data_IF_047660314377
#
_entry.id   IF_047660314377
#
_cell.length_a   1.000
_cell.length_b   1.000
_cell.length_c   1.000
_cell.angle_alpha   90.00
_cell.angle_beta   90.00
_cell.angle_gamma   90.00
#
_symmetry.space_group_name_H-M   'P 1'
#
loop_
_entity.id
_entity.type
_entity.pdbx_description
1 polymer ?
#
# COMPACT_ATOMS: atom_id res chain seq x y z
N UNK A 1 44.54 -1.47 -48.57
CA UNK A 1 44.75 -1.34 -47.46
C UNK A 1 43.00 -0.69 -46.34
N UNK A 2 43.05 -0.78 -45.27
CA UNK A 2 41.98 -0.29 -44.40
C UNK A 2 40.18 -0.68 -44.92
N UNK A 3 39.83 -1.18 -43.71
CA UNK A 3 40.05 -2.09 -42.62
C UNK A 3 38.55 -2.96 -42.26
N UNK A 4 39.01 -4.31 -41.96
CA UNK A 4 37.46 -4.88 -41.01
C UNK A 4 37.58 -5.13 -39.60
N UNK A 5 36.85 -3.37 -39.61
CA UNK A 5 35.97 -3.21 -38.25
C UNK A 5 35.23 -2.56 -37.62
N UNK A 6 33.73 -3.05 -38.81
CA UNK A 6 32.76 -2.33 -38.47
C UNK A 6 31.67 -3.96 -37.49
N UNK A 7 32.79 -5.05 -37.74
CA UNK A 7 31.43 -5.95 -37.21
C UNK A 7 31.86 -6.38 -35.67
N UNK A 8 32.08 -6.18 -34.54
CA UNK A 8 32.41 -5.92 -33.33
C UNK A 8 31.12 -5.35 -32.56
N UNK A 9 31.44 -4.05 -33.24
CA UNK A 9 30.30 -2.57 -33.29
C UNK A 9 28.43 -3.20 -32.49
N UNK A 10 28.29 -3.41 -33.75
CA UNK A 10 27.03 -3.87 -33.97
C UNK A 10 26.93 -4.63 -33.20
N UNK A 11 27.26 -6.44 -32.82
CA UNK A 11 26.98 -6.98 -31.66
C UNK A 11 27.42 -6.52 -30.21
N UNK A 12 28.00 -5.35 -29.75
CA UNK A 12 28.08 -4.88 -28.58
C UNK A 12 26.53 -4.30 -28.48
N UNK A 13 25.85 -3.79 -29.61
CA UNK A 13 24.73 -2.78 -29.20
C UNK A 13 23.30 -3.46 -29.22
N UNK A 14 23.25 -5.24 -29.72
CA UNK A 14 22.50 -6.21 -29.49
C UNK A 14 22.04 -6.99 -28.56
N UNK A 15 23.37 -7.02 -27.66
CA UNK A 15 23.26 -7.47 -26.40
C UNK A 15 23.00 -6.53 -25.49
N UNK A 16 22.80 -5.16 -25.37
CA UNK A 16 22.77 -4.14 -24.76
C UNK A 16 21.22 -3.88 -24.82
N UNK A 17 20.21 -4.23 -25.90
CA UNK A 17 19.19 -4.09 -25.48
C UNK A 17 18.23 -5.03 -25.41
N UNK A 18 18.57 -6.13 -24.92
CA UNK A 18 17.85 -6.96 -24.25
C UNK A 18 17.83 -7.12 -22.53
N UNK A 19 18.43 -6.05 -21.65
CA UNK A 19 18.42 -5.98 -20.80
C UNK A 19 17.10 -5.13 -20.08
N UNK A 20 16.71 -4.27 -20.97
CA UNK A 20 15.89 -3.49 -20.41
C UNK A 20 14.45 -3.64 -20.24
N UNK A 21 14.26 -4.99 -20.76
CA UNK A 21 12.32 -5.54 -20.68
C UNK A 21 11.87 -5.94 -19.50
N UNK A 22 12.86 -6.64 -18.48
CA UNK A 22 12.77 -6.84 -17.14
C UNK A 22 11.68 -5.56 -16.34
N UNK A 23 12.54 -4.61 -15.99
CA UNK A 23 12.42 -3.60 -15.14
C UNK A 23 10.66 -2.88 -15.41
N UNK A 24 10.12 -3.14 -16.35
CA UNK A 24 8.70 -2.48 -16.55
C UNK A 24 7.90 -3.79 -16.53
N UNK A 25 8.20 -4.94 -16.95
CA UNK A 25 7.25 -6.02 -16.27
C UNK A 25 7.17 -5.94 -14.62
N UNK A 26 8.73 -6.01 -13.78
CA UNK A 26 8.67 -5.71 -12.05
C UNK A 26 7.15 -4.83 -12.44
N UNK A 27 7.54 -3.55 -12.82
CA UNK A 27 6.36 -2.14 -12.54
C UNK A 27 4.70 -2.68 -11.92
N UNK A 28 4.49 -3.25 -13.39
CA UNK A 28 3.57 -3.24 -14.10
C UNK A 28 3.01 -3.87 -13.02
N UNK A 29 3.25 -4.99 -12.44
CA UNK A 29 3.34 -6.29 -11.56
C UNK A 29 3.23 -5.26 -9.98
N UNK A 30 4.18 -4.32 -9.73
CA UNK A 30 3.82 -3.69 -8.46
C UNK A 30 2.41 -3.10 -8.36
N UNK A 31 2.48 -2.40 -9.97
CA UNK A 31 1.19 -1.19 -9.73
C UNK A 31 -0.45 -2.21 -9.58
N UNK A 32 -0.67 -3.77 -10.21
CA UNK A 32 -1.41 -4.58 -10.02
C UNK A 32 -1.81 -4.70 -8.84
N UNK A 33 -0.73 -4.93 -8.35
CA UNK A 33 -0.55 -5.90 -7.35
C UNK A 33 -1.89 -4.77 -5.83
N UNK A 34 -0.54 -3.46 -5.89
CA UNK A 34 -1.16 -2.49 -4.88
C UNK A 34 -2.62 -2.11 -5.46
N UNK A 35 -2.72 -1.98 -6.66
CA UNK A 35 -4.49 -1.44 -7.24
C UNK A 35 -5.61 -2.62 -6.53
N UNK A 36 -4.98 -4.37 -6.29
CA UNK A 36 -5.76 -5.60 -5.96
C UNK A 36 -5.83 -5.46 -4.77
N UNK A 37 -4.72 -4.77 -4.03
CA UNK A 37 -5.07 -4.80 -2.46
C UNK A 37 -5.06 -3.44 -1.44
N UNK A 38 -5.50 -2.38 -2.64
CA UNK A 38 -5.83 -1.70 -1.83
C UNK A 38 -7.35 -1.16 -1.84
N UNK A 39 -7.97 -0.50 -0.67
CA UNK A 39 -9.01 -0.17 -0.48
C UNK A 39 -9.07 1.51 -0.29
N UNK A 40 -9.75 2.04 -0.71
CA UNK A 40 -9.94 3.52 -0.80
C UNK A 40 -11.25 3.78 0.17
N UNK A 41 -10.74 4.79 1.29
CA UNK A 41 -11.81 6.05 1.81
C UNK A 41 -11.52 7.13 1.95
N UNK A 42 -12.31 7.91 1.27
CA UNK A 42 -12.52 9.27 1.59
C UNK A 42 -13.07 10.03 2.58
N UNK A 43 -12.69 10.34 3.28
CA UNK A 43 -13.65 10.74 5.08
C UNK A 43 -14.15 11.98 4.58
N UNK A 44 -15.61 11.95 5.02
CA UNK A 44 -16.81 13.16 4.58
C UNK A 44 -16.60 13.58 3.77
N UNK A 45 -15.97 12.60 2.01
CA UNK A 45 -16.28 12.82 1.04
C UNK A 45 -17.43 12.78 0.13
N UNK A 46 -18.19 13.41 -0.52
CA UNK A 46 -18.77 13.39 -1.26
C UNK A 46 -18.50 13.01 -2.86
N UNK A 47 -19.16 11.92 -2.94
CA UNK A 47 -19.35 11.45 -4.81
C UNK A 47 -20.26 12.25 -5.84
N UNK A 48 -19.03 12.92 -6.65
CA UNK A 48 -19.62 14.13 -7.64
C UNK A 48 -19.52 13.20 -9.08
N UNK A 49 -20.06 12.16 -9.85
CA UNK A 49 -19.97 11.94 -10.71
C UNK A 49 -18.53 10.65 -10.62
N UNK A 50 -17.51 11.19 -11.05
CA UNK A 50 -16.38 10.51 -11.01
C UNK A 50 -14.82 11.20 -10.07
N UNK A 51 -15.34 11.87 -9.65
CA UNK A 51 -14.91 13.15 -8.65
C UNK A 51 -15.27 12.77 -7.21
N UNK A 52 -14.24 13.29 -6.11
CA UNK A 52 -14.51 13.03 -5.01
C UNK A 52 -14.64 14.86 -4.64
N UNK A 53 -15.15 15.13 -3.43
CA UNK A 53 -15.54 16.75 -3.28
C UNK A 53 -15.52 16.88 -1.84
N UNK A 54 -15.14 17.37 -0.96
CA UNK A 54 -15.20 17.79 0.06
C UNK A 54 -14.20 16.93 1.22
N UNK A 55 -13.83 15.83 0.79
CA UNK A 55 -13.04 15.28 1.66
C UNK A 55 -11.90 15.78 2.62
N UNK A 56 -11.62 15.27 3.86
CA UNK A 56 -11.09 15.92 4.84
C UNK A 56 -9.76 15.05 4.67
N UNK A 57 -9.99 13.75 4.29
CA UNK A 57 -8.79 12.63 4.49
C UNK A 57 -9.00 11.65 3.64
N UNK A 58 -8.20 11.31 2.84
CA UNK A 58 -7.94 9.68 1.89
C UNK A 58 -7.29 8.84 3.09
N UNK A 59 -7.76 7.58 2.82
CA UNK A 59 -7.06 6.46 3.42
C UNK A 59 -7.20 5.46 2.83
N UNK A 60 -5.98 4.96 2.72
CA UNK A 60 -5.34 3.81 1.51
C UNK A 60 -5.49 2.49 2.71
N UNK A 61 -6.15 1.42 2.46
CA UNK A 61 -6.08 -0.09 3.56
C UNK A 61 -5.55 -0.73 2.09
N UNK A 62 -3.49 -1.00 2.63
CA UNK A 62 -3.05 -1.50 1.62
C UNK A 62 -2.82 -3.23 2.51
N UNK A 63 -3.42 -4.12 2.03
CA UNK A 63 -3.38 -5.49 2.57
C UNK A 63 -1.58 -6.34 2.31
N UNK A 64 -1.15 -6.38 2.79
CA UNK A 64 0.44 -7.06 2.82
C UNK A 64 -0.07 -8.05 3.24
N UNK A 65 0.67 -9.32 1.47
CA UNK A 65 0.58 -10.48 1.44
C UNK A 65 2.29 -10.72 1.23
N UNK A 66 2.77 -12.22 1.01
CA UNK A 66 4.32 -12.50 0.56
C UNK A 66 4.18 -12.11 -0.88
N UNK A 67 3.23 -12.43 -2.08
CA UNK A 67 3.46 -11.47 -3.26
C UNK A 67 3.26 -10.22 -3.32
N UNK A 68 2.94 -9.19 -2.76
CA UNK A 68 3.33 -7.41 -2.64
C UNK A 68 4.54 -7.49 -1.64
N UNK A 69 5.21 -8.39 -0.87
CA UNK A 69 6.46 -8.22 -0.33
C UNK A 69 7.48 -8.29 -1.29
N UNK A 70 7.21 -9.39 -1.96
CA UNK A 70 8.46 -9.91 -2.93
C UNK A 70 8.55 -8.97 -4.25
N UNK A 71 7.12 -8.43 -4.58
CA UNK A 71 6.92 -7.33 -5.91
C UNK A 71 7.83 -5.93 -5.34
N UNK A 72 7.51 -5.30 -4.15
CA UNK A 72 8.20 -4.09 -3.32
C UNK A 72 9.51 -4.74 -3.36
N UNK A 73 10.11 -5.74 -2.87
CA UNK A 73 11.74 -5.73 -2.74
C UNK A 73 12.37 -6.31 -3.96
N UNK A 74 11.82 -6.68 -5.34
CA UNK A 74 12.10 -6.82 -6.58
C UNK A 74 12.38 -5.69 -7.74
N UNK A 75 11.67 -4.66 -6.84
CA UNK A 75 10.90 -3.18 -7.99
C UNK A 75 12.24 -2.19 -7.14
N UNK A 76 13.25 -1.50 -7.93
CA UNK A 76 13.65 -0.61 -8.21
C UNK A 76 12.94 0.57 -8.03
N UNK A 77 11.50 0.54 -7.98
CA UNK A 77 10.86 2.18 -8.36
C UNK A 77 9.64 2.02 -6.66
N UNK A 78 9.71 1.22 -5.78
CA UNK A 78 8.84 1.46 -4.70
C UNK A 78 9.24 2.24 -3.88
N UNK A 79 8.42 3.00 -3.31
CA UNK A 79 8.04 4.12 -2.88
C UNK A 79 9.38 3.62 -1.46
N UNK A 80 9.71 4.71 -0.72
CA UNK A 80 10.34 4.05 0.43
C UNK A 80 9.63 4.22 1.64
N UNK A 81 8.62 4.62 1.76
CA UNK A 81 7.37 4.63 2.83
C UNK A 81 6.71 2.84 2.50
N UNK A 82 6.61 2.42 2.00
CA UNK A 82 6.20 1.22 1.51
C UNK A 82 7.15 0.32 1.46
N UNK A 83 8.04 0.20 1.16
CA UNK A 83 9.37 -0.59 1.54
C UNK A 83 9.65 -0.56 3.19
N UNK A 84 9.36 0.38 3.58
CA UNK A 84 9.50 0.53 5.15
C UNK A 84 8.64 -0.33 6.12
N UNK A 85 7.50 0.00 5.73
CA UNK A 85 6.43 -0.88 6.21
C UNK A 85 6.02 -2.18 5.73
N UNK A 86 6.28 -2.45 4.64
CA UNK A 86 6.37 -4.01 4.16
C UNK A 86 6.88 -5.10 5.18
N UNK A 87 8.36 -4.42 5.57
CA UNK A 87 9.94 -5.23 5.99
C UNK A 87 8.84 -6.00 7.68
N UNK A 88 7.36 -4.88 8.34
CA UNK A 88 7.00 -5.76 9.06
C UNK A 88 6.15 -7.15 9.38
N UNK A 89 5.90 -7.30 7.57
CA UNK A 89 6.10 -8.68 7.01
C UNK A 89 6.29 -9.94 8.38
N UNK A 90 6.31 -10.67 8.26
CA UNK A 90 6.92 -11.81 9.30
C UNK A 90 7.63 -11.85 10.28
N UNK A 91 7.61 -10.42 11.04
CA UNK A 91 7.88 -10.01 12.19
C UNK A 91 7.16 -11.38 13.31
N UNK A 92 7.67 -11.23 14.23
CA UNK A 92 6.62 -11.84 15.58
C UNK A 92 5.18 -10.82 16.13
N UNK A 93 5.29 -9.60 16.07
CA UNK A 93 4.04 -8.89 16.41
C UNK A 93 3.41 -9.70 14.97
N UNK A 94 3.32 -9.95 13.73
CA UNK A 94 2.73 -10.18 12.83
C UNK A 94 2.16 -11.33 12.56
N UNK A 95 2.70 -12.13 13.79
CA UNK A 95 2.59 -13.93 13.41
C UNK A 95 0.76 -14.28 13.55
N UNK A 96 0.23 -14.84 13.14
CA UNK A 96 -1.07 -14.94 13.41
C UNK A 96 -2.24 -13.97 12.59
N UNK A 97 -1.58 -12.55 12.12
CA UNK A 97 -2.47 -11.75 12.23
C UNK A 97 -2.26 -11.51 10.77
N UNK A 98 -3.18 -10.77 10.24
CA UNK A 98 -3.51 -9.82 8.57
C UNK A 98 -2.81 -8.60 8.98
N UNK A 99 -2.20 -8.31 7.89
CA UNK A 99 -1.59 -6.93 8.00
C UNK A 99 -1.94 -5.81 7.13
N UNK A 100 -2.09 -4.50 7.44
CA UNK A 100 -2.43 -3.80 6.55
C UNK A 100 -1.22 -2.39 6.92
N UNK A 101 -1.02 -1.98 5.62
CA UNK A 101 -0.39 -0.67 5.85
C UNK A 101 -1.45 0.42 5.45
N UNK A 102 -1.93 0.98 6.44
CA UNK A 102 -2.87 2.36 6.68
C UNK A 102 -2.02 3.72 5.83
N UNK A 103 -2.28 4.08 4.43
CA UNK A 103 -1.78 5.13 4.74
C UNK A 103 -2.05 6.76 4.32
N UNK A 104 -2.27 7.83 5.01
CA UNK A 104 -3.08 8.71 5.09
C UNK A 104 -2.93 10.25 4.23
N UNK A 105 -3.18 10.58 4.23
CA UNK A 105 -3.14 12.10 3.29
C UNK A 105 -4.55 12.88 3.55
N UNK A 106 -4.06 14.35 3.96
CA UNK A 106 -5.33 15.05 4.47
C UNK A 106 -5.25 16.19 3.48
N UNK A 107 -6.37 16.62 3.34
CA UNK A 107 -6.58 17.85 2.84
C UNK A 107 -7.22 18.73 3.33
N UNK A 108 -7.39 18.31 5.05
CA UNK A 108 -8.04 19.45 5.99
C UNK A 108 -7.74 19.24 7.08
N UNK A 109 -7.41 19.62 8.29
CA UNK A 109 -7.34 19.38 9.32
C UNK A 109 -8.05 18.21 10.25
N UNK A 110 -6.86 16.69 10.82
CA UNK A 110 -7.94 15.99 10.55
C UNK A 110 -7.28 15.09 12.04
N UNK A 111 -8.05 14.72 12.80
CA UNK A 111 -7.94 14.24 13.73
C UNK A 111 -7.72 12.73 14.01
N UNK A 112 -6.62 11.46 13.53
CA UNK A 112 -7.04 10.12 13.28
C UNK A 112 -6.63 9.22 14.46
N UNK A 113 -7.53 8.85 15.60
CA UNK A 113 -7.14 8.16 16.41
C UNK A 113 -7.46 6.57 15.98
N UNK A 114 -7.19 5.30 16.53
CA UNK A 114 -7.24 4.16 15.70
C UNK A 114 -8.71 3.66 16.23
N UNK A 115 -9.09 4.37 16.96
CA UNK A 115 -10.52 4.01 17.65
C UNK A 115 -12.00 4.17 16.34
N UNK A 116 -11.42 4.92 15.64
CA UNK A 116 -12.15 5.80 14.73
C UNK A 116 -12.03 4.74 13.77
N UNK A 117 -11.45 3.56 12.79
CA UNK A 117 -11.43 2.69 12.32
C UNK A 117 -12.27 1.74 13.15
N UNK A 118 -12.70 1.15 11.96
CA UNK A 118 -13.52 -0.71 12.47
C UNK A 118 -12.91 -1.21 10.90
N UNK A 119 -12.56 -2.64 11.14
CA UNK A 119 -12.34 -3.31 10.02
C UNK A 119 -13.27 -4.72 10.56
N UNK A 120 -14.30 -4.58 9.62
CA UNK A 120 -15.14 -5.67 9.91
C UNK A 120 -15.91 -5.52 10.92
N UNK A 121 -15.88 -6.25 12.31
CA UNK A 121 -16.75 -6.06 13.77
C UNK A 121 -15.39 -5.31 14.35
N UNK A 122 -14.30 -5.42 13.85
CA UNK A 122 -13.12 -5.05 14.75
C UNK A 122 -13.03 -3.63 14.89
N UNK A 123 -13.39 -2.94 16.15
CA UNK A 123 -13.03 -1.37 16.42
C UNK A 123 -11.86 -1.72 16.97
N UNK A 124 -10.63 -0.58 16.25
CA UNK A 124 -9.13 -0.71 16.56
C UNK A 124 -8.45 -0.11 17.94
N UNK A 125 -7.99 -0.24 18.67
CA UNK A 125 -6.97 0.31 19.37
C UNK A 125 -5.30 0.21 18.88
N UNK A 126 -4.69 1.36 20.16
CA UNK A 126 -3.15 1.10 19.85
C UNK A 126 -2.66 -0.15 19.81
N UNK A 127 -3.17 -1.15 20.19
CA UNK A 127 -2.42 -2.37 20.36
C UNK A 127 -2.60 -3.32 18.81
N UNK A 128 -3.49 -2.51 18.09
CA UNK A 128 -3.60 -3.08 16.91
C UNK A 128 -2.41 -2.36 15.94
N UNK A 129 -1.88 -1.39 16.49
CA UNK A 129 -0.51 -0.85 15.77
C UNK A 129 0.37 -0.75 15.70
N UNK A 130 1.51 -1.49 14.89
CA UNK A 130 2.32 -1.77 14.82
C UNK A 130 3.69 -0.91 14.57
N UNK A 131 3.35 -0.05 14.31
CA UNK A 131 4.26 1.28 14.03
C UNK A 131 4.53 2.10 15.38
N UNK A 132 5.66 2.14 15.92
CA UNK A 132 6.06 2.88 16.81
C UNK A 132 4.83 4.21 16.56
N UNK A 133 4.51 4.44 17.97
CA UNK A 133 3.79 6.16 18.44
C UNK A 133 4.39 7.20 17.66
N UNK A 134 5.82 7.47 17.78
CA UNK A 134 6.53 8.08 17.28
C UNK A 134 6.52 8.14 15.78
N UNK A 135 6.30 7.98 15.12
CA UNK A 135 6.07 7.62 13.59
C UNK A 135 5.16 7.18 13.20
N UNK A 136 3.71 7.20 14.07
CA UNK A 136 2.69 6.43 13.32
C UNK A 136 1.91 8.45 13.31
N UNK A 137 1.01 8.25 11.65
CA UNK A 137 -0.01 9.67 11.45
C UNK A 137 -1.12 9.56 12.50
N UNK A 138 -1.06 9.67 13.93
CA UNK A 138 -2.25 9.37 15.16
C UNK A 138 -1.67 10.69 15.57
N UNK A 139 -3.01 11.50 16.02
CA UNK A 139 -3.49 12.13 16.65
C UNK A 139 -3.81 13.46 15.39
N UNK A 140 -3.39 14.77 15.69
CA UNK A 140 -4.10 16.08 15.49
C UNK A 140 -2.98 15.98 14.11
N UNK A 141 -3.37 15.64 12.40
CA UNK A 141 -2.84 15.74 11.30
C UNK A 141 -2.92 17.04 10.81
N UNK A 142 -1.99 18.18 10.27
CA UNK A 142 -2.65 19.10 9.63
C UNK A 142 -2.84 19.05 8.40
N UNK A 143 -3.51 19.88 7.39
CA UNK A 143 -3.68 19.65 5.68
C UNK A 143 -2.31 19.46 5.20
N UNK A 144 -2.58 18.71 4.10
CA UNK A 144 -1.04 18.73 3.31
C UNK A 144 -0.50 17.22 3.78
N UNK A 145 -0.76 16.99 5.10
CA UNK A 145 0.09 15.72 5.68
C UNK A 145 -0.08 14.38 4.44
N UNK A 146 1.31 13.76 4.57
CA UNK A 146 1.08 12.22 4.21
C UNK A 146 1.94 11.56 4.88
N UNK A 147 1.38 10.17 5.38
CA UNK A 147 2.26 9.09 6.30
C UNK A 147 1.73 8.11 6.14
N UNK A 148 2.07 6.72 6.56
CA UNK A 148 1.80 5.64 6.78
C UNK A 148 2.32 4.82 7.99
N UNK A 149 1.23 3.90 8.60
CA UNK A 149 1.37 2.71 9.82
C UNK A 149 0.91 1.49 9.32
N UNK A 150 1.43 0.66 10.19
CA UNK A 150 1.08 -0.82 10.01
C UNK A 150 0.49 -1.33 11.32
N UNK A 151 -0.66 -1.97 10.36
CA UNK A 151 -2.06 -2.42 11.08
C UNK A 151 -1.88 -4.16 11.38
N UNK A 152 -2.15 -4.78 12.58
CA UNK A 152 -2.03 -5.97 12.70
C UNK A 152 -3.54 -6.64 13.13
N UNK A 153 -4.11 -7.25 12.02
CA UNK A 153 -5.82 -7.71 12.24
C UNK A 153 -5.70 -9.39 12.79
N UNK A 154 -6.54 -9.46 13.39
CA UNK A 154 -6.85 -11.40 13.33
C UNK A 154 -7.07 -11.59 12.37
N UNK A 155 -6.07 -12.55 11.77
CA UNK A 155 -6.93 -13.19 10.94
C UNK A 155 -8.00 -13.96 10.25
N UNK A 156 -8.51 -14.26 11.30
CA UNK A 156 -9.76 -14.89 11.28
C UNK A 156 -10.97 -13.85 10.76
N UNK A 157 -10.53 -12.51 10.79
CA UNK A 157 -11.57 -11.48 9.94
C UNK A 157 -11.13 -11.07 8.90
N UNK A 158 -9.69 -11.65 8.07
CA UNK A 158 -9.55 -11.30 6.78
C UNK A 158 -9.16 -12.60 6.24
N UNK A 159 -10.03 -13.72 5.96
CA UNK A 159 -9.77 -14.65 5.37
C UNK A 159 -9.84 -14.59 3.28
N UNK A 160 -9.16 -15.07 2.70
CA UNK A 160 -8.67 -15.11 1.67
C UNK A 160 -9.97 -15.37 0.54
N UNK A 161 -10.44 -14.39 -0.40
CA UNK A 161 -11.56 -14.33 -1.27
C UNK A 161 -12.26 -13.80 -0.30
N UNK A 162 -12.60 -13.35 1.04
CA UNK A 162 -14.25 -12.73 1.99
C UNK A 162 -13.60 -10.88 1.58
N UNK A 163 -15.09 -10.34 1.73
CA UNK A 163 -15.21 -9.06 2.07
C UNK A 163 -14.62 -8.52 3.23
N UNK A 164 -14.16 -7.31 3.07
CA UNK A 164 -13.71 -6.72 4.24
C UNK A 164 -14.39 -5.72 3.98
N UNK A 165 -14.76 -5.51 5.47
CA UNK A 165 -15.49 -3.34 5.39
C UNK A 165 -14.43 -3.02 6.22
N UNK A 166 -14.21 -1.72 6.21
CA UNK A 166 -13.43 -1.12 6.49
C UNK A 166 -14.44 0.54 6.87
N UNK A 167 -14.05 1.07 7.83
CA UNK A 167 -14.92 2.30 8.01
C UNK A 167 -13.76 3.80 8.91
N UNK A 168 -14.18 4.41 9.22
CA UNK A 168 -13.11 5.82 9.33
C UNK A 168 -14.21 6.86 9.16
N UNK A 169 -14.60 7.77 10.33
CA UNK A 169 -15.21 8.96 10.34
C UNK A 169 -16.05 8.97 9.79
N UNK A 170 -17.16 8.25 9.99
CA UNK A 170 -18.47 7.75 9.10
C UNK A 170 -18.45 7.45 8.17
N UNK A 171 -17.26 7.53 7.15
CA UNK A 171 -17.20 6.70 5.90
C UNK A 171 -16.77 5.56 6.13
N UNK A 172 -17.53 4.36 4.84
CA UNK A 172 -16.90 3.47 4.66
C UNK A 172 -16.62 3.20 3.25
N UNK A 173 -15.73 2.01 3.17
CA UNK A 173 -15.68 1.58 2.20
C UNK A 173 -15.42 -0.07 1.95
N UNK A 174 -15.62 -1.15 1.37
CA UNK A 174 -15.68 -2.56 1.13
C UNK A 174 -14.56 -3.11 -0.03
N UNK A 175 -14.15 -3.81 0.53
CA UNK A 175 -12.89 -4.88 -0.37
C UNK A 175 -12.66 -6.06 -0.16
N UNK A 176 -12.66 -6.95 -1.06
CA UNK A 176 -12.23 -8.35 -1.32
C UNK A 176 -11.06 -8.43 -1.48
N UNK A 177 -10.57 -9.29 -0.25
CA UNK A 177 -9.34 -9.62 -0.20
C UNK A 177 -8.86 -11.08 -1.38
N UNK A 178 -7.56 -11.05 -1.92
CA UNK A 178 -6.87 -11.56 -3.02
C UNK A 178 -7.18 -13.25 -2.26
N UNK A 179 -7.73 -14.17 -3.38
CA UNK A 179 -7.41 -15.61 -3.31
C UNK A 179 -6.15 -15.62 -3.39
N UNK A 180 -5.72 -16.96 -2.71
CA UNK A 180 -4.52 -16.95 -2.49
C UNK A 180 -4.14 -17.85 -3.63
#
# INVERSE_FOLDING_TARGET
MIRKAALPFLMFLILFGMFSSGAFAVQEDLERLLEERTAVLYVEGQKLGNLIIGARAKLEFIYVDAPLVRAVKESDRAPSWLEWHVNKYGSDEAKGKSLFILRVETFKPFTLVPEMITINDLKLSDENVLTRKEFAPLGELPSSFSGALVLAIPRELVRPGQEVKFSCGGGEVTWVAPKK
#
